data_IF_819646967251
#
_entry.id   IF_819646967251
#
_cell.length_a   1.000
_cell.length_b   1.000
_cell.length_c   1.000
_cell.angle_alpha   90.00
_cell.angle_beta   90.00
_cell.angle_gamma   90.00
#
_symmetry.space_group_name_H-M   'P 1'
#
loop_
_entity.id
_entity.type
_entity.pdbx_description
1 polymer ?
#
# COMPACT_ATOMS: atom_id res chain seq x y z
N UNK A 1 -25.20 -1.55 31.60
CA UNK A 1 -25.33 -0.79 30.67
C UNK A 1 -23.99 -0.32 30.76
N UNK A 2 -23.07 -0.90 30.74
CA UNK A 2 -21.85 -0.31 30.29
C UNK A 2 -21.28 -1.29 29.83
N UNK A 3 -20.06 -0.44 28.51
CA UNK A 3 -18.78 -1.28 27.63
C UNK A 3 -18.96 -1.08 26.89
N UNK A 4 -19.74 0.04 26.03
CA UNK A 4 -20.23 0.41 24.13
C UNK A 4 -18.81 0.90 24.29
N UNK A 5 -18.42 2.37 24.84
CA UNK A 5 -17.57 3.48 24.59
C UNK A 5 -16.15 2.99 24.58
N UNK A 6 -15.78 1.65 25.05
CA UNK A 6 -14.73 1.52 25.01
C UNK A 6 -14.19 0.62 23.79
N UNK A 7 -15.23 0.43 22.77
CA UNK A 7 -14.76 -0.50 21.63
C UNK A 7 -14.66 0.04 20.65
N UNK A 8 -14.09 1.28 20.32
CA UNK A 8 -13.91 2.12 19.21
C UNK A 8 -12.45 2.52 20.03
N UNK A 9 -11.78 2.53 20.79
CA UNK A 9 -9.79 2.62 20.51
C UNK A 9 -9.80 2.76 19.01
N UNK A 10 -9.94 3.84 18.51
CA UNK A 10 -10.49 4.22 17.65
C UNK A 10 -9.45 3.31 16.62
N UNK A 11 -9.64 2.74 15.87
CA UNK A 11 -8.48 2.08 14.26
C UNK A 11 -7.74 3.12 14.41
N UNK A 12 -7.76 4.38 14.39
CA UNK A 12 -7.43 5.64 14.00
C UNK A 12 -5.82 5.76 14.98
N UNK A 13 -6.42 5.52 16.16
CA UNK A 13 -5.44 5.90 17.14
C UNK A 13 -4.68 4.84 16.90
N UNK A 14 -4.75 3.36 16.79
CA UNK A 14 -4.26 1.97 16.71
C UNK A 14 -3.14 2.36 15.27
N UNK A 15 -3.27 3.12 14.24
CA UNK A 15 -2.93 3.40 13.05
C UNK A 15 -1.84 4.54 13.35
N UNK A 16 -2.07 5.89 14.23
CA UNK A 16 -1.06 6.29 14.54
C UNK A 16 0.54 5.61 15.46
N UNK A 17 -0.44 4.91 16.32
CA UNK A 17 0.71 4.09 17.57
C UNK A 17 1.84 3.21 16.10
N UNK A 18 1.05 2.72 15.38
CA UNK A 18 1.16 1.98 14.12
C UNK A 18 3.15 2.69 14.17
N UNK A 19 3.29 3.88 13.83
CA UNK A 19 4.08 4.61 13.49
C UNK A 19 5.26 4.36 14.15
N UNK A 20 5.40 4.40 15.30
CA UNK A 20 6.17 4.31 16.42
C UNK A 20 7.07 2.84 16.69
N UNK A 21 6.37 1.38 15.73
CA UNK A 21 6.22 0.62 16.08
C UNK A 21 7.64 0.08 15.16
N UNK A 22 8.25 -0.54 15.33
CA UNK A 22 9.35 -1.24 14.38
C UNK A 22 9.28 -3.09 14.53
N UNK A 23 9.60 -3.74 13.68
CA UNK A 23 10.21 -5.27 13.77
C UNK A 23 9.12 -5.74 13.81
N UNK A 24 9.01 -6.60 15.18
CA UNK A 24 8.15 -7.70 15.15
C UNK A 24 6.96 -6.89 15.71
N UNK A 25 7.02 -6.38 16.36
CA UNK A 25 5.84 -5.26 17.79
C UNK A 25 4.91 -4.81 16.37
N UNK A 26 5.54 -4.12 15.05
CA UNK A 26 4.80 -3.23 14.46
C UNK A 26 4.36 -4.16 13.43
N UNK A 27 4.82 -5.73 13.44
CA UNK A 27 3.84 -7.23 12.01
C UNK A 27 2.52 -7.07 13.03
N UNK A 28 2.86 -7.40 14.84
CA UNK A 28 1.80 -8.05 15.76
C UNK A 28 0.42 -7.01 15.48
N UNK A 29 1.14 -5.88 15.65
CA UNK A 29 -0.13 -4.87 15.83
C UNK A 29 -1.05 -4.39 14.46
N UNK A 30 0.02 -4.62 13.16
CA UNK A 30 -0.81 -4.77 11.47
C UNK A 30 -1.87 -6.28 12.09
N UNK A 31 -1.14 -7.16 12.41
CA UNK A 31 -2.34 -8.45 12.81
C UNK A 31 -3.46 -8.25 13.63
N UNK A 32 -3.23 -7.78 14.54
CA UNK A 32 -4.21 -7.08 15.81
C UNK A 32 -5.85 -6.37 14.96
N UNK A 33 -4.71 -4.91 14.66
CA UNK A 33 -5.61 -4.31 13.45
C UNK A 33 -6.52 -5.11 12.50
N UNK A 34 -5.84 -5.86 11.65
CA UNK A 34 -6.52 -6.87 10.77
C UNK A 34 -7.45 -7.72 11.36
N UNK A 35 -7.27 -8.38 12.89
CA UNK A 35 -8.74 -9.25 13.06
C UNK A 35 -9.20 -8.49 13.90
N UNK A 36 -9.79 -7.32 13.78
CA UNK A 36 -11.04 -6.54 14.43
C UNK A 36 -12.28 -7.14 14.01
N UNK A 37 -13.04 -7.11 14.41
CA UNK A 37 -14.20 -7.97 13.98
C UNK A 37 -15.56 -6.66 13.06
N UNK A 38 -14.69 -5.51 13.11
CA UNK A 38 -15.36 -4.27 12.37
C UNK A 38 -15.16 -4.48 10.94
N UNK A 39 -13.56 -5.35 10.73
CA UNK A 39 -13.23 -5.63 9.58
C UNK A 39 -14.74 -6.73 8.91
N UNK A 40 -15.35 -6.34 7.66
CA UNK A 40 -16.14 -6.95 6.94
C UNK A 40 -15.74 -7.67 5.62
N UNK A 41 -15.78 -8.52 5.04
CA UNK A 41 -15.67 -8.80 3.64
C UNK A 41 -16.81 -8.27 2.46
N UNK A 42 -16.12 -7.55 1.64
CA UNK A 42 -17.08 -7.39 0.34
C UNK A 42 -17.89 -8.26 -0.04
N UNK A 43 -19.28 -7.89 -0.33
CA UNK A 43 -20.17 -8.87 -1.09
C UNK A 43 -19.72 -9.68 -2.03
N UNK A 44 -19.14 -8.87 -3.08
CA UNK A 44 -18.48 -8.68 -4.18
C UNK A 44 -16.90 -9.59 -5.02
N UNK A 45 -16.79 -9.04 -3.53
CA UNK A 45 -15.11 -9.44 -3.22
C UNK A 45 -14.39 -9.89 -2.18
N UNK A 46 -14.97 -11.45 -1.74
CA UNK A 46 -14.89 -11.69 0.05
C UNK A 46 -13.26 -11.77 0.44
N UNK A 47 -12.33 -11.77 -0.17
CA UNK A 47 -11.26 -11.78 0.11
C UNK A 47 -10.56 -9.78 0.36
N UNK A 48 -11.55 -9.09 0.22
CA UNK A 48 -11.40 -7.41 0.42
C UNK A 48 -11.59 -7.30 1.66
N UNK A 49 -11.75 -6.86 2.77
CA UNK A 49 -12.10 -6.39 4.09
C UNK A 49 -12.05 -4.88 4.02
N UNK A 50 -13.38 -4.73 4.72
CA UNK A 50 -13.41 -3.31 5.00
C UNK A 50 -14.37 -2.72 5.88
N UNK A 51 -14.10 -1.76 7.00
CA UNK A 51 -14.46 -1.34 7.86
C UNK A 51 -15.89 -0.22 7.05
N UNK A 52 -17.06 -0.54 7.46
CA UNK A 52 -18.48 0.39 6.65
C UNK A 52 -17.67 1.96 7.48
N UNK A 53 -18.03 2.88 6.62
CA UNK A 53 -18.73 4.04 6.68
C UNK A 53 -18.87 5.04 5.50
N UNK A 54 -18.95 6.22 5.47
CA UNK A 54 -18.78 7.25 4.22
C UNK A 54 -18.17 6.67 3.60
N UNK A 55 -18.69 6.71 2.34
CA UNK A 55 -18.25 6.55 0.97
C UNK A 55 -17.39 7.49 0.67
N UNK A 56 -16.35 6.82 0.54
CA UNK A 56 -15.21 7.76 0.30
C UNK A 56 -14.74 7.95 -1.57
N UNK A 57 -14.59 9.55 -1.75
CA UNK A 57 -14.52 8.89 -3.20
C UNK A 57 -13.54 8.61 -4.02
N UNK A 58 -12.66 8.10 -3.10
CA UNK A 58 -11.43 7.51 -3.48
C UNK A 58 -11.84 5.99 -3.36
N UNK A 59 -12.99 5.06 -3.03
CA UNK A 59 -12.77 3.89 -2.78
C UNK A 59 -13.05 3.45 -4.34
N UNK A 60 -13.44 3.98 -5.10
CA UNK A 60 -13.29 2.54 -6.22
C UNK A 60 -11.37 2.83 -7.01
N UNK A 61 -10.89 3.56 -6.76
CA UNK A 61 -9.52 3.36 -6.57
C UNK A 61 -8.65 2.37 -5.98
N UNK A 62 -9.66 2.45 -4.62
CA UNK A 62 -8.49 1.39 -3.58
C UNK A 62 -9.20 -0.15 -3.99
N UNK A 63 -10.06 -0.22 -4.59
CA UNK A 63 -11.02 -1.44 -4.89
C UNK A 63 -10.37 -2.19 -5.65
N UNK A 64 -10.22 -1.36 -7.28
CA UNK A 64 -8.99 -1.41 -8.29
C UNK A 64 -7.79 -1.80 -7.96
N UNK A 65 -6.81 -1.47 -7.14
CA UNK A 65 -5.64 -1.98 -6.91
C UNK A 65 -5.84 -3.10 -5.40
N UNK A 66 -6.85 -2.91 -4.65
CA UNK A 66 -7.27 -4.33 -4.08
C UNK A 66 -7.42 -5.56 -4.12
N UNK A 67 -8.22 -5.45 -5.68
CA UNK A 67 -8.08 -7.02 -6.86
C UNK A 67 -7.52 -7.22 -7.18
N UNK A 68 -6.05 -6.06 -7.82
CA UNK A 68 -4.97 -6.66 -8.44
C UNK A 68 -4.08 -7.20 -7.26
N UNK A 69 -3.96 -6.96 -5.74
CA UNK A 69 -3.87 -7.81 -4.94
C UNK A 69 -4.38 -9.14 -5.02
N UNK A 70 -5.57 -9.16 -4.43
CA UNK A 70 -6.14 -10.35 -4.52
C UNK A 70 -5.55 -11.59 -5.67
N UNK A 71 -5.61 -10.97 -6.70
CA UNK A 71 -5.44 -11.62 -7.95
C UNK A 71 -3.64 -12.38 -7.95
N UNK A 72 -2.88 -11.62 -6.84
CA UNK A 72 -1.85 -11.94 -6.50
C UNK A 72 -1.59 -13.31 -5.20
N UNK A 73 -2.96 -13.53 -5.00
CA UNK A 73 -3.40 -14.31 -3.45
C UNK A 73 -3.06 -13.32 -2.23
N UNK A 74 -3.17 -12.21 -1.96
CA UNK A 74 -3.06 -11.81 -0.68
C UNK A 74 -4.71 -11.35 -0.28
N UNK A 75 -4.92 -11.63 0.70
CA UNK A 75 -6.09 -10.78 1.33
C UNK A 75 -5.90 -9.29 1.91
N UNK A 76 -6.92 -8.06 2.14
CA UNK A 76 -6.47 -7.34 1.92
C UNK A 76 -7.55 -6.44 2.66
N UNK A 77 -7.21 -5.76 3.45
CA UNK A 77 -7.85 -5.27 4.53
C UNK A 77 -7.66 -3.30 4.00
N UNK A 78 -8.63 -2.91 3.75
CA UNK A 78 -9.22 -1.33 3.65
C UNK A 78 -8.74 -0.48 4.70
N UNK A 79 -7.72 0.15 4.90
CA UNK A 79 -8.02 0.60 5.96
C UNK A 79 -8.97 2.18 5.75
N UNK A 80 -9.77 2.72 6.93
CA UNK A 80 -10.07 3.92 7.40
C UNK A 80 -8.97 5.02 6.96
N UNK A 81 -9.78 6.13 6.34
CA UNK A 81 -8.40 7.25 6.37
C UNK A 81 -9.61 8.05 6.72
N UNK A 82 -9.08 8.77 8.17
CA UNK A 82 -9.28 9.78 8.95
C UNK A 82 -9.48 11.07 8.74
N UNK A 83 -9.71 12.33 8.44
CA UNK A 83 -9.62 13.04 7.86
C UNK A 83 -8.84 14.09 9.29
N UNK A 84 -7.56 13.91 8.34
CA UNK A 84 -6.44 15.23 8.81
C UNK A 84 -5.22 14.00 9.29
N UNK A 85 -5.36 12.85 9.48
CA UNK A 85 -4.21 11.88 10.03
C UNK A 85 -4.06 11.08 8.38
N UNK A 86 -2.35 11.51 8.65
CA UNK A 86 -1.68 11.03 7.15
C UNK A 86 -1.67 9.56 7.80
N UNK A 87 -2.82 8.05 6.82
CA UNK A 87 -2.32 7.21 7.43
C UNK A 87 -2.39 6.35 5.96
N UNK A 88 -1.85 5.04 6.43
CA UNK A 88 -1.76 3.94 4.70
C UNK A 88 -3.07 3.61 4.50
N UNK A 89 -3.22 2.88 3.12
CA UNK A 89 -4.60 2.56 2.94
C UNK A 89 -4.53 0.92 3.21
N UNK A 90 -3.84 0.16 3.16
CA UNK A 90 -4.16 -0.76 3.42
C UNK A 90 -3.33 -1.87 4.19
N UNK A 91 -3.66 -3.00 4.70
CA UNK A 91 -2.71 -4.17 5.25
C UNK A 91 -3.01 -5.24 3.89
N UNK A 92 -2.25 -6.15 3.32
CA UNK A 92 -2.07 -6.98 2.79
C UNK A 92 -1.68 -8.33 3.43
N UNK A 93 -2.48 -9.47 3.52
CA UNK A 93 -2.02 -10.54 4.40
C UNK A 93 -2.10 -11.27 3.35
N UNK A 94 -0.85 -12.31 3.34
CA UNK A 94 -0.44 -13.28 2.54
C UNK A 94 0.43 -14.65 3.57
N UNK A 95 -0.46 -15.29 3.89
CA UNK A 95 0.27 -16.53 4.36
C UNK A 95 0.78 -16.28 5.66
N UNK A 96 -0.13 -15.56 6.72
CA UNK A 96 0.18 -15.28 7.70
C UNK A 96 1.27 -13.87 7.89
N UNK A 97 2.06 -13.55 6.69
CA UNK A 97 2.46 -12.22 6.43
C UNK A 97 1.87 -10.94 6.30
N UNK A 98 1.70 -10.06 7.06
CA UNK A 98 1.30 -9.14 7.46
C UNK A 98 1.85 -7.65 6.73
N UNK A 99 1.66 -6.37 6.05
CA UNK A 99 2.31 -5.87 5.66
C UNK A 99 0.97 -4.39 5.38
N UNK A 100 1.55 -3.79 5.29
CA UNK A 100 1.65 -1.80 5.24
C UNK A 100 1.54 -1.39 4.10
N UNK A 101 0.51 -0.87 3.38
CA UNK A 101 1.11 -0.38 1.98
C UNK A 101 -0.23 0.71 1.87
N UNK A 102 0.82 2.14 1.78
CA UNK A 102 0.11 3.96 0.44
C UNK A 102 -0.31 3.25 -0.49
N UNK A 103 -1.23 3.77 -1.00
CA UNK A 103 -1.53 3.66 -2.83
C UNK A 103 -1.61 5.14 -3.15
N UNK A 104 -0.79 5.11 -4.35
CA UNK A 104 -0.30 6.22 -5.36
C UNK A 104 -0.54 5.86 -6.55
N UNK A 105 -2.11 6.42 -7.15
CA UNK A 105 -2.15 5.92 -8.29
C UNK A 105 -2.10 7.45 -9.28
N UNK A 106 -0.96 6.76 -10.07
CA UNK A 106 -0.66 7.19 -11.36
C UNK A 106 -1.18 7.61 -12.60
N UNK A 107 -1.90 9.28 -12.83
CA UNK A 107 -2.82 9.36 -13.83
C UNK A 107 -1.68 10.20 -14.90
N UNK A 108 -1.65 9.82 -16.34
CA UNK A 108 -1.09 10.42 -17.38
C UNK A 108 0.53 10.70 -16.97
N UNK A 109 0.70 12.41 -16.99
CA UNK A 109 1.76 13.25 -16.86
C UNK A 109 2.18 13.44 -15.18
N UNK A 110 1.37 12.88 -14.32
CA UNK A 110 1.94 13.09 -13.18
C UNK A 110 3.33 13.09 -12.75
N UNK A 111 4.07 13.22 -12.12
CA UNK A 111 5.70 13.00 -11.57
C UNK A 111 5.20 11.87 -10.50
N UNK A 112 5.83 10.63 -11.00
CA UNK A 112 6.27 9.66 -9.87
C UNK A 112 6.69 9.54 -9.02
N UNK A 113 8.23 10.75 -8.74
CA UNK A 113 8.64 11.23 -7.85
C UNK A 113 7.74 11.87 -6.93
N UNK A 114 6.60 12.76 -7.38
CA UNK A 114 6.30 13.70 -6.38
C UNK A 114 5.04 12.88 -5.65
N UNK A 115 4.92 11.82 -6.49
CA UNK A 115 3.61 10.68 -5.24
C UNK A 115 4.55 10.10 -4.47
N UNK A 116 5.84 9.77 -5.00
CA UNK A 116 6.44 8.74 -4.27
C UNK A 116 7.13 9.89 -2.93
N UNK A 117 7.44 10.75 -3.30
CA UNK A 117 7.46 11.72 -1.88
C UNK A 117 6.46 12.20 -0.66
N UNK A 118 5.12 12.41 -1.53
CA UNK A 118 4.19 12.81 -0.82
C UNK A 118 3.43 11.46 -0.28
N UNK A 119 4.36 10.38 -0.32
CA UNK A 119 3.98 8.94 1.11
C UNK A 119 5.07 8.97 1.80
N UNK A 120 5.77 9.15 1.90
CA UNK A 120 7.23 9.66 2.89
C UNK A 120 6.08 9.55 4.21
N UNK A 121 6.30 8.79 5.39
CA UNK A 121 5.81 8.64 6.59
C UNK A 121 4.25 8.03 6.71
N UNK A 122 4.08 7.68 5.44
CA UNK A 122 2.59 7.00 5.57
C UNK A 122 2.75 5.07 5.54
N UNK A 123 3.34 4.83 4.80
CA UNK A 123 3.86 3.58 5.30
C UNK A 123 5.42 3.00 4.71
N UNK A 124 6.14 2.18 5.13
CA UNK A 124 7.61 1.96 4.57
C UNK A 124 7.32 0.68 2.98
N UNK A 125 6.00 0.70 2.62
CA UNK A 125 5.80 0.36 1.35
C UNK A 125 4.90 1.11 0.95
N UNK A 126 5.01 0.87 -0.66
CA UNK A 126 3.99 1.67 -1.88
C UNK A 126 3.67 1.11 -3.04
N UNK A 127 2.39 1.19 -3.37
CA UNK A 127 1.64 0.93 -4.41
C UNK A 127 1.82 1.64 -5.49
N UNK A 128 2.46 1.97 -6.65
CA UNK A 128 2.12 2.37 -7.69
C UNK A 128 1.06 2.00 -8.44
N UNK A 129 -0.23 2.31 -8.57
CA UNK A 129 -1.14 2.39 -9.65
C UNK A 129 -1.48 2.61 -10.65
N UNK A 130 -0.53 2.10 -12.08
CA UNK A 130 -0.41 2.40 -13.30
C UNK A 130 -1.29 2.26 -13.47
N UNK A 131 -2.23 4.21 -14.00
CA UNK A 131 -3.43 4.29 -15.13
C UNK A 131 -3.26 4.08 -16.05
N UNK A 132 -1.83 4.97 -16.56
CA UNK A 132 -1.43 5.18 -18.06
C UNK A 132 0.13 4.31 -18.30
N UNK A 133 0.75 4.49 -19.63
CA UNK A 133 1.82 3.96 -19.74
C UNK A 133 2.60 5.47 -19.21
N UNK A 134 3.98 4.56 -18.53
CA UNK A 134 4.97 5.96 -18.20
C UNK A 134 6.47 5.38 -18.68
N UNK A 135 7.03 6.36 -18.83
CA UNK A 135 8.33 6.06 -19.48
C UNK A 135 9.41 5.35 -18.39
N UNK A 136 9.55 4.17 -18.65
CA UNK A 136 10.19 3.24 -17.57
C UNK A 136 11.50 3.17 -17.38
N UNK A 137 12.33 4.02 -18.10
CA UNK A 137 13.10 4.47 -17.63
C UNK A 137 13.62 5.05 -16.74
N UNK A 138 12.59 6.63 -16.38
CA UNK A 138 12.10 7.70 -15.84
C UNK A 138 11.94 6.80 -14.50
N UNK A 139 10.91 5.97 -14.79
CA UNK A 139 10.26 5.29 -13.77
C UNK A 139 10.91 4.45 -12.80
N UNK A 140 11.71 3.66 -13.77
CA UNK A 140 13.48 2.95 -13.28
C UNK A 140 13.99 4.05 -12.19
N UNK A 141 14.37 5.16 -12.69
CA UNK A 141 14.87 6.05 -11.49
C UNK A 141 14.37 6.85 -10.99
N UNK A 142 12.99 7.23 -10.94
CA UNK A 142 12.42 7.65 -9.78
C UNK A 142 12.18 6.74 -8.93
N UNK A 143 11.74 5.71 -9.32
CA UNK A 143 11.91 4.76 -8.01
C UNK A 143 13.37 4.62 -7.17
N UNK A 144 14.54 4.46 -7.98
CA UNK A 144 15.78 4.16 -7.17
C UNK A 144 15.73 5.54 -6.27
N UNK A 145 15.56 6.71 -6.60
CA UNK A 145 15.68 8.29 -6.35
C UNK A 145 14.95 7.72 -4.97
N UNK A 146 13.63 7.64 -4.54
CA UNK A 146 13.08 7.33 -3.81
C UNK A 146 13.50 6.76 -2.32
N UNK A 147 14.29 5.21 -2.88
CA UNK A 147 15.25 4.61 -1.95
C UNK A 147 16.02 5.26 -1.55
N UNK A 148 16.55 6.24 -2.29
CA UNK A 148 17.93 6.73 -2.05
C UNK A 148 17.70 7.61 -0.76
N UNK A 149 16.57 8.41 -0.85
CA UNK A 149 15.97 9.66 0.04
C UNK A 149 15.59 9.27 1.14
N UNK A 150 14.88 7.68 0.95
CA UNK A 150 14.03 7.19 2.35
C UNK A 150 14.68 5.87 2.92
N UNK A 151 15.28 6.18 4.02
CA UNK A 151 16.09 4.85 4.70
C UNK A 151 14.90 3.40 4.80
N UNK A 152 13.43 4.54 5.19
CA UNK A 152 12.52 3.64 6.06
C UNK A 152 11.52 3.13 4.47
N UNK A 153 12.01 2.77 3.64
CA UNK A 153 11.08 2.58 2.15
C UNK A 153 11.88 0.82 2.57
N UNK A 154 11.13 0.60 2.09
CA UNK A 154 11.53 -1.13 2.07
C UNK A 154 10.80 -1.64 0.70
N UNK A 155 9.85 -1.58 0.10
CA UNK A 155 8.97 -1.74 -1.41
C UNK A 155 8.42 -0.68 -2.03
N UNK A 156 8.82 -0.77 -3.43
CA UNK A 156 7.22 -0.09 -4.36
C UNK A 156 6.56 -1.31 -5.03
N UNK A 157 5.17 -1.80 -4.99
CA UNK A 157 4.66 -1.94 -5.29
C UNK A 157 4.28 -1.62 -6.89
N UNK A 158 4.83 -2.00 -8.15
CA UNK A 158 3.97 -1.22 -9.26
C UNK A 158 3.31 -2.20 -10.25
N UNK A 159 1.69 -1.51 -10.34
CA UNK A 159 0.82 -2.20 -10.45
C UNK A 159 0.27 -1.82 -12.14
N UNK A 160 0.51 -2.43 -13.23
CA UNK A 160 0.41 -1.96 -14.34
C UNK A 160 -0.90 -2.90 -15.27
N UNK A 161 -2.13 -2.64 -15.35
CA UNK A 161 -3.15 -3.64 -16.01
C UNK A 161 -3.01 -4.70 -14.92
N UNK A 162 -2.46 -6.29 -15.75
CA UNK A 162 -2.89 -6.87 -14.61
C UNK A 162 -1.78 -7.81 -13.98
N UNK A 163 -0.23 -6.77 -14.52
CA UNK A 163 0.96 -7.01 -14.29
C UNK A 163 1.54 -6.23 -13.11
N UNK A 164 2.44 -6.92 -12.36
CA UNK A 164 2.92 -6.23 -11.21
C UNK A 164 4.10 -6.69 -10.87
N UNK A 165 5.44 -5.44 -10.63
CA UNK A 165 6.47 -5.24 -10.44
C UNK A 165 7.12 -5.28 -8.96
N UNK A 166 7.45 -5.95 -8.35
CA UNK A 166 8.18 -5.64 -6.45
C UNK A 166 9.83 -4.93 -6.85
N UNK A 167 9.69 -4.30 -6.16
CA UNK A 167 11.21 -3.60 -6.73
C UNK A 167 11.30 -3.57 -4.82
N UNK A 168 12.52 -4.21 -4.79
CA UNK A 168 13.23 -3.73 -2.85
C UNK A 168 14.28 -2.91 -3.20
N UNK A 169 14.89 -2.27 -2.32
CA UNK A 169 15.85 -1.22 -1.71
C UNK A 169 17.49 -2.51 -2.45
N UNK A 170 17.66 -3.26 -2.20
CA UNK A 170 18.59 -4.25 -3.01
C UNK A 170 18.50 -4.22 -4.34
N UNK A 171 17.20 -3.99 -4.91
CA UNK A 171 17.30 -4.68 -6.71
C UNK A 171 17.85 -3.06 -7.08
N UNK A 172 17.50 -2.09 -6.30
CA UNK A 172 17.68 -0.76 -7.06
C UNK A 172 19.62 -0.05 -7.07
N UNK A 173 20.35 -1.20 -6.35
CA UNK A 173 21.98 -0.77 -6.07
C UNK A 173 22.85 -0.78 -7.36
N UNK A 174 22.41 -1.86 -8.07
CA UNK A 174 23.30 -2.95 -9.09
C UNK A 174 22.82 -2.00 -10.02
N UNK A 175 24.14 -2.06 -11.16
CA UNK A 175 24.17 -1.19 -12.65
C UNK A 175 23.37 -1.45 -13.21
N UNK A 176 22.92 -2.85 -13.67
CA UNK A 176 21.75 -3.25 -14.76
C UNK A 176 20.38 -3.44 -14.34
N UNK A 177 20.11 -2.63 -12.95
CA UNK A 177 18.58 -2.45 -12.24
C UNK A 177 17.84 -1.89 -13.22
N UNK A 178 18.01 -0.57 -13.68
CA UNK A 178 17.72 0.19 -14.63
C UNK A 178 17.24 -0.32 -15.99
N UNK A 179 17.96 -1.36 -16.39
CA UNK A 179 18.50 -2.35 -18.08
C UNK A 179 17.24 -2.98 -17.41
N UNK A 180 17.22 -4.26 -16.51
CA UNK A 180 16.38 -5.24 -16.23
C UNK A 180 14.85 -4.51 -15.23
N UNK A 181 14.64 -3.57 -14.95
CA UNK A 181 13.49 -3.00 -14.53
C UNK A 181 12.34 -2.71 -16.12
N UNK A 182 13.46 -2.27 -16.92
CA UNK A 182 12.65 -1.59 -18.19
C UNK A 182 12.21 -3.15 -18.74
N UNK A 183 12.92 -4.42 -19.02
CA UNK A 183 12.44 -5.13 -19.10
C UNK A 183 11.15 -5.99 -18.78
N UNK A 184 10.64 -5.88 -17.64
CA UNK A 184 10.68 -6.40 -17.04
C UNK A 184 8.73 -5.36 -17.12
N UNK A 185 8.88 -4.24 -17.32
CA UNK A 185 7.72 -2.95 -16.90
C UNK A 185 7.36 -2.85 -18.96
N UNK A 186 8.13 -3.78 -19.36
CA UNK A 186 7.85 -3.60 -21.14
C UNK A 186 7.63 -4.86 -21.68
N UNK A 187 7.67 -6.11 -20.63
CA UNK A 187 7.07 -7.33 -21.05
C UNK A 187 5.55 -7.23 -21.36
N UNK A 188 4.80 -8.01 -22.01
CA UNK A 188 3.59 -8.07 -23.17
C UNK A 188 2.53 -9.09 -21.72
#
# INVERSE_FOLDING_TARGET
>A
MSCINGKMRDIRQELTELQALQGIDFVRQLRIIASRKEFRPLSTDPEIYYVGGESDTDFPRLIDAARKAVALGYRVYLLPNPHGIRTADFIFERKGLYRLYDLKTVYGKTSVDTQLLDSVGQANRIILNMTSDYNSRRLAKDVRRYFERNANAVEVLIMKGARTISVIREDTIGQSYIRNFMMKYKQK
#
